data_IF_142982946783
#
_entry.id   IF_142982946783
#
_cell.length_a   1.000
_cell.length_b   1.000
_cell.length_c   1.000
_cell.angle_alpha   90.00
_cell.angle_beta   90.00
_cell.angle_gamma   90.00
#
_symmetry.space_group_name_H-M   'P 1'
#
loop_
_entity.id
_entity.type
_entity.pdbx_description
1 polymer ?
#
# COMPACT_ATOMS: atom_id res chain seq x y z
N UNK A 1 5.07 -9.92 13.86
CA UNK A 1 3.55 -9.65 13.62
C UNK A 1 3.28 -10.13 12.16
N UNK A 2 2.11 -10.96 12.01
CA UNK A 2 1.90 -11.40 10.50
C UNK A 2 1.49 -10.14 9.71
N UNK A 3 2.14 -10.22 8.19
CA UNK A 3 1.76 -9.59 7.00
C UNK A 3 0.48 -9.89 6.93
N UNK A 4 -0.23 -10.61 7.16
CA UNK A 4 -2.01 -10.35 6.74
C UNK A 4 -2.70 -9.71 7.52
N UNK A 5 -2.07 -8.92 8.65
CA UNK A 5 -2.75 -7.63 9.72
C UNK A 5 -2.17 -6.48 8.78
N UNK A 6 -1.61 -6.39 8.13
CA UNK A 6 -0.87 -5.31 7.21
C UNK A 6 -1.72 -4.99 6.04
N UNK A 7 -1.65 -6.45 5.33
CA UNK A 7 -2.96 -6.29 4.18
C UNK A 7 -3.87 -6.44 4.46
N UNK A 8 -4.46 -6.63 5.31
CA UNK A 8 -5.95 -6.12 5.25
C UNK A 8 -6.19 -4.80 5.90
N UNK A 9 -5.42 -4.57 6.53
CA UNK A 9 -5.25 -2.74 7.25
C UNK A 9 -4.79 -2.07 6.15
N UNK A 10 -4.20 -1.99 5.10
CA UNK A 10 -3.81 -1.26 3.87
C UNK A 10 -4.87 -1.46 2.92
N UNK A 11 -5.45 -2.39 2.48
CA UNK A 11 -6.50 -2.39 1.59
C UNK A 11 -7.98 -1.89 2.18
N UNK A 12 -8.36 -1.92 3.92
CA UNK A 12 -9.57 -1.17 4.58
C UNK A 12 -9.43 0.16 4.24
N UNK A 13 -7.69 1.07 4.70
CA UNK A 13 -7.24 2.51 4.67
C UNK A 13 -7.39 2.59 2.91
N UNK A 14 -6.83 1.97 2.16
CA UNK A 14 -6.91 2.38 0.70
C UNK A 14 -8.09 2.52 -0.11
N UNK A 15 -9.39 1.71 0.07
CA UNK A 15 -10.61 1.76 0.42
C UNK A 15 -11.50 2.92 0.86
N UNK A 16 -10.77 4.19 1.50
CA UNK A 16 -11.25 5.02 1.70
C UNK A 16 -11.60 5.80 0.88
N UNK A 17 -10.26 5.85 0.26
CA UNK A 17 -10.07 6.92 -0.89
C UNK A 17 -10.77 6.76 -2.17
N UNK A 18 -11.04 8.38 -3.10
CA UNK A 18 -10.77 8.47 -4.43
C UNK A 18 -9.64 7.65 -5.43
N UNK A 19 -8.39 8.46 -4.82
CA UNK A 19 -7.31 8.18 -5.72
C UNK A 19 -7.50 6.56 -6.05
N UNK A 20 -6.77 6.67 -6.95
CA UNK A 20 -5.99 5.44 -7.52
C UNK A 20 -4.77 5.35 -6.61
N UNK A 21 -4.59 3.78 -6.09
CA UNK A 21 -3.21 3.61 -5.00
C UNK A 21 -2.54 2.38 -5.74
N UNK A 22 -1.24 2.58 -6.47
CA UNK A 22 -0.60 1.87 -6.69
C UNK A 22 0.78 1.25 -6.07
N UNK A 23 0.57 -0.13 -5.62
CA UNK A 23 2.05 -0.21 -5.01
C UNK A 23 2.73 -1.19 -6.11
N UNK A 24 4.15 -0.66 -6.26
CA UNK A 24 4.99 -0.80 -7.03
C UNK A 24 6.07 -2.11 -6.30
N UNK A 25 6.30 -3.09 -6.74
CA UNK A 25 7.10 -4.17 -6.37
C UNK A 25 7.77 -4.74 -7.45
N UNK A 26 9.39 -4.40 -7.40
CA UNK A 26 10.33 -5.24 -8.72
C UNK A 26 9.37 -4.46 -9.91
N UNK A 27 8.87 -5.52 -10.72
CA UNK A 27 8.25 -5.47 -11.71
C UNK A 27 6.87 -5.77 -11.91
N UNK A 28 6.24 -5.53 -10.82
CA UNK A 28 5.06 -5.46 -10.26
C UNK A 28 4.10 -4.31 -10.02
N UNK A 29 2.96 -4.04 -10.63
CA UNK A 29 2.13 -3.65 -10.33
C UNK A 29 0.88 -3.63 -9.33
N UNK A 30 0.35 -3.45 -8.47
CA UNK A 30 -0.88 -3.60 -7.46
C UNK A 30 -1.78 -2.91 -7.29
N UNK A 31 -2.77 -2.68 -7.04
CA UNK A 31 -4.28 -1.92 -6.79
C UNK A 31 -3.88 -2.40 -5.41
N UNK A 32 -3.83 -1.30 -4.50
CA UNK A 32 -3.73 -1.24 -2.98
C UNK A 32 -4.92 -1.64 -2.57
N UNK A 33 -6.13 -1.15 -3.03
CA UNK A 33 -7.62 -1.98 -3.03
C UNK A 33 -7.85 -3.33 -2.81
N UNK A 34 -6.91 -4.21 -3.79
CA UNK A 34 -7.37 -5.71 -4.38
C UNK A 34 -6.56 -6.28 -3.24
N UNK A 35 -7.33 -6.58 -1.91
CA UNK A 35 -6.79 -7.49 -1.03
C UNK A 35 -6.00 -8.65 -1.83
N UNK A 36 -6.64 -9.38 -2.79
CA UNK A 36 -6.19 -10.61 -3.15
C UNK A 36 -4.51 -10.19 -4.03
N UNK A 37 -4.94 -8.98 -4.40
CA UNK A 37 -3.69 -8.46 -5.07
C UNK A 37 -2.48 -8.49 -3.66
N UNK A 38 -2.32 -7.77 -2.93
CA UNK A 38 -2.02 -7.67 -1.77
C UNK A 38 -1.35 -8.81 -1.55
N UNK A 39 -1.90 -10.10 -0.97
CA UNK A 39 -2.17 -11.35 -0.61
C UNK A 39 -1.22 -11.82 -1.53
N UNK A 40 -1.07 -12.27 -3.10
CA UNK A 40 0.05 -12.30 -3.64
C UNK A 40 1.29 -11.64 -3.96
N UNK A 41 1.80 -10.31 -3.50
CA UNK A 41 2.46 -9.24 -3.76
C UNK A 41 3.32 -9.29 -2.37
N UNK A 42 2.92 -8.65 -1.32
CA UNK A 42 3.28 -8.69 0.15
C UNK A 42 3.92 -9.65 0.55
N UNK A 43 5.00 -10.37 0.15
CA UNK A 43 6.40 -10.95 0.48
C UNK A 43 7.11 -10.10 1.30
N UNK A 44 7.24 -10.46 2.35
CA UNK A 44 8.38 -9.60 3.66
C UNK A 44 9.96 -9.33 2.18
N UNK A 45 10.57 -8.66 3.00
CA UNK A 45 11.61 -7.80 2.72
C UNK A 45 11.80 -7.62 1.37
N UNK A 46 10.90 -6.81 0.27
CA UNK A 46 10.73 -6.15 -0.63
C UNK A 46 10.75 -4.25 -0.46
N UNK A 47 11.46 -3.90 -1.47
CA UNK A 47 11.13 -2.34 -1.34
C UNK A 47 10.10 -1.94 -2.09
N UNK A 48 9.24 -1.53 -1.49
CA UNK A 48 8.08 -1.04 -2.29
C UNK A 48 7.95 0.35 -2.83
N UNK A 49 7.43 0.70 -3.88
CA UNK A 49 6.64 2.17 -4.02
C UNK A 49 5.45 2.38 -3.90
N UNK A 50 4.99 3.68 -3.51
CA UNK A 50 3.31 3.84 -3.39
C UNK A 50 3.09 5.10 -4.47
N UNK A 51 2.15 4.62 -5.48
CA UNK A 51 2.36 5.79 -6.25
C UNK A 51 0.60 5.89 -5.71
N UNK A 52 -0.01 7.50 -5.72
CA UNK A 52 -0.75 7.90 -5.59
C UNK A 52 -1.59 8.88 -6.26
N UNK A 53 -2.71 8.59 -6.94
CA UNK A 53 -2.86 9.67 -8.04
C UNK A 53 -4.45 9.77 -8.05
N UNK A 54 -4.77 11.17 -7.25
CA UNK A 54 -6.56 11.56 -7.42
C UNK A 54 -6.54 12.73 -6.39
N UNK A 55 -7.89 13.19 -6.03
CA UNK A 55 -8.11 14.38 -5.60
C UNK A 55 -7.87 14.08 -4.22
N UNK A 56 -7.41 13.08 -3.45
CA UNK A 56 -7.56 12.94 -2.25
C UNK A 56 -6.00 12.21 -1.90
N UNK A 57 -5.18 12.61 -2.82
CA UNK A 57 -4.19 11.72 -3.12
C UNK A 57 -2.71 11.79 -1.47
N UNK A 58 -2.96 13.01 -1.18
CA UNK A 58 -1.91 13.22 0.09
C UNK A 58 -2.15 12.99 1.26
N UNK A 59 -4.00 12.86 1.65
CA UNK A 59 -4.40 12.05 2.68
C UNK A 59 -4.01 10.45 2.60
N UNK A 60 -4.68 10.43 1.32
CA UNK A 60 -3.95 8.70 1.55
C UNK A 60 -2.79 8.26 1.36
N UNK A 61 -1.55 9.28 0.82
CA UNK A 61 -0.17 9.33 1.23
C UNK A 61 0.17 8.75 2.40
N UNK A 62 0.05 9.95 3.44
CA UNK A 62 -0.12 10.07 4.35
C UNK A 62 -0.34 8.76 5.59
N UNK A 63 -1.63 8.32 5.61
CA UNK A 63 -2.52 7.35 6.32
C UNK A 63 -1.87 6.00 5.53
N UNK A 64 -1.85 5.78 4.72
CA UNK A 64 -1.22 4.60 4.32
C UNK A 64 0.42 4.35 4.62
N UNK A 65 1.64 5.39 4.06
CA UNK A 65 2.73 5.29 4.83
C UNK A 65 2.59 5.14 6.45
N UNK A 66 1.99 5.62 6.97
CA UNK A 66 1.94 5.01 8.85
C UNK A 66 1.76 3.64 8.79
N UNK A 67 0.77 3.35 7.94
CA UNK A 67 0.36 1.96 8.38
C UNK A 67 1.77 1.08 7.51
N UNK A 68 2.21 1.37 6.67
CA UNK A 68 3.57 0.59 6.08
C UNK A 68 4.63 0.88 7.30
N UNK A 69 4.72 2.34 7.78
CA UNK A 69 5.57 2.23 9.36
C UNK A 69 5.22 0.90 10.27
N UNK A 70 4.10 1.23 10.84
CA UNK A 70 3.53 0.47 11.83
C UNK A 70 3.74 -1.05 11.54
N UNK A 71 3.77 -1.73 10.33
CA UNK A 71 4.32 -3.01 10.00
C UNK A 71 5.65 -3.39 9.89
N UNK A 72 6.35 -2.19 10.08
CA UNK A 72 8.33 -2.42 9.93
C UNK A 72 7.83 -3.02 8.02
N UNK A 73 7.34 -2.62 7.13
CA UNK A 73 7.61 -2.71 5.47
C UNK A 73 8.03 -1.87 5.06
N UNK A 74 9.24 -1.54 4.58
CA UNK A 74 9.69 -0.49 3.62
C UNK A 74 9.00 -0.33 2.03
N UNK A 75 8.64 1.31 2.52
CA UNK A 75 7.89 2.33 1.23
C UNK A 75 8.20 3.29 1.12
N UNK A 76 8.53 3.60 -0.21
CA UNK A 76 8.73 4.81 -0.39
C UNK A 76 7.44 5.20 -1.41
N UNK A 77 7.42 6.36 -0.70
CA UNK A 77 5.74 7.50 -1.20
C UNK A 77 6.59 8.26 -2.24
N UNK A 78 5.75 8.05 -3.83
CA UNK A 78 6.46 8.39 -4.89
C UNK A 78 5.16 10.07 -5.86
N UNK A 79 6.11 10.91 -6.16
CA UNK A 79 4.91 12.10 -6.51
C UNK A 79 4.31 11.41 -7.66
#
# INVERSE_FOLDING_TARGET
>A
MSNNAAIVELSQAANKYRSSIVLQAENKYIDVKSILGLFTTLVGNLSYELHVHGPDAEEAKKELGDIFAKHNLNVKVVE
#
